data_IF_367071278154
#
_entry.id   IF_367071278154
#
_cell.length_a   1.000
_cell.length_b   1.000
_cell.length_c   1.000
_cell.angle_alpha   90.00
_cell.angle_beta   90.00
_cell.angle_gamma   90.00
#
_symmetry.space_group_name_H-M   'P 1'
#
loop_
_entity.id
_entity.type
_entity.pdbx_description
1 polymer ?
#
# COMPACT_ATOMS: atom_id res chain seq x y z
N UNK A 1 6.70 0.43 10.12
CA UNK A 1 7.73 0.09 8.96
C UNK A 1 9.08 -1.10 10.15
N UNK A 2 8.86 -1.80 9.76
CA UNK A 2 9.40 -2.88 10.55
C UNK A 2 11.22 -2.96 9.33
N UNK A 3 12.10 -1.36 9.92
CA UNK A 3 12.98 -0.78 9.08
C UNK A 3 13.95 -0.52 10.13
N UNK A 4 15.23 -0.50 10.15
CA UNK A 4 16.09 -0.16 10.58
C UNK A 4 16.85 1.32 10.71
N UNK A 5 17.28 2.06 11.61
CA UNK A 5 17.68 3.17 11.40
C UNK A 5 16.40 4.34 12.11
N UNK A 6 15.72 5.03 10.90
CA UNK A 6 14.48 5.94 10.91
C UNK A 6 13.41 4.76 11.68
N UNK A 7 12.55 5.18 12.62
CA UNK A 7 11.42 4.68 13.03
C UNK A 7 10.51 5.09 11.73
N UNK A 8 9.50 4.52 11.44
CA UNK A 8 8.02 4.52 10.85
C UNK A 8 7.01 5.55 11.42
N UNK A 9 7.42 6.85 12.09
CA UNK A 9 6.34 7.58 12.64
C UNK A 9 5.33 8.37 11.85
N UNK A 10 4.11 8.69 12.02
CA UNK A 10 3.50 9.78 11.62
C UNK A 10 4.51 10.81 11.31
N UNK A 11 4.03 12.13 11.19
CA UNK A 11 5.13 13.48 10.88
C UNK A 11 5.02 14.31 12.71
N UNK A 12 3.50 14.06 13.45
CA UNK A 12 3.73 14.63 14.21
C UNK A 12 4.10 13.94 15.81
N UNK A 13 4.32 12.48 15.81
CA UNK A 13 5.20 11.82 16.68
C UNK A 13 6.65 12.04 16.10
N UNK A 14 7.05 12.20 15.05
CA UNK A 14 8.36 11.98 14.34
C UNK A 14 9.05 13.69 14.98
N UNK A 15 8.15 14.71 14.90
CA UNK A 15 8.65 16.02 15.31
C UNK A 15 8.81 16.56 16.27
N UNK A 16 8.37 15.25 17.26
CA UNK A 16 8.52 15.42 18.74
C UNK A 16 9.95 14.48 19.51
N UNK A 17 10.04 13.66 18.73
CA UNK A 17 11.37 12.05 18.72
C UNK A 17 12.10 12.17 17.62
N UNK A 18 12.60 13.28 16.91
CA UNK A 18 13.66 13.70 15.60
C UNK A 18 14.91 12.51 16.18
N UNK A 19 15.40 12.49 17.14
CA UNK A 19 17.15 11.60 17.69
C UNK A 19 16.21 10.24 17.43
N UNK A 20 15.14 9.66 17.19
CA UNK A 20 14.89 8.02 17.95
C UNK A 20 15.08 7.67 16.68
N UNK A 21 15.79 5.97 16.97
CA UNK A 21 16.34 5.19 16.19
C UNK A 21 16.09 4.06 16.43
N UNK A 22 15.32 2.87 15.34
CA UNK A 22 15.68 1.80 15.49
C UNK A 22 16.99 0.99 15.49
N UNK A 23 17.30 0.47 16.45
CA UNK A 23 18.75 0.45 16.63
C UNK A 23 18.47 -1.22 16.54
N UNK A 24 17.51 -2.08 16.33
CA UNK A 24 17.43 -3.58 16.70
C UNK A 24 15.93 -4.28 15.86
N UNK A 25 16.91 -5.44 15.25
CA UNK A 25 15.99 -6.23 14.33
C UNK A 25 15.04 -6.65 15.04
N UNK A 26 14.13 -6.97 14.64
CA UNK A 26 13.13 -7.70 15.17
C UNK A 26 12.55 -9.12 15.01
N UNK A 27 13.68 -9.72 15.64
CA UNK A 27 13.69 -11.40 15.49
C UNK A 27 12.40 -12.18 15.14
N UNK A 28 11.31 -11.66 14.39
CA UNK A 28 9.74 -12.01 14.81
C UNK A 28 9.90 -12.64 13.08
N UNK A 29 9.15 -13.90 12.29
CA UNK A 29 8.57 -14.17 11.83
C UNK A 29 7.07 -13.75 11.45
N UNK A 30 6.62 -13.24 11.66
CA UNK A 30 4.84 -12.65 11.52
C UNK A 30 4.28 -13.21 9.91
N UNK A 31 3.46 -13.77 10.63
CA UNK A 31 2.46 -14.02 9.16
C UNK A 31 1.02 -13.37 9.19
N UNK A 32 0.30 -12.84 8.54
CA UNK A 32 -1.04 -12.02 7.96
C UNK A 32 -2.05 -13.03 8.35
N UNK A 33 -2.91 -13.35 9.10
CA UNK A 33 -4.04 -14.13 8.82
C UNK A 33 -4.82 -14.00 7.69
N UNK A 34 -5.49 -14.87 7.55
CA UNK A 34 -6.71 -14.87 6.12
C UNK A 34 -7.54 -13.36 7.16
N UNK A 35 -8.44 -13.01 6.15
CA UNK A 35 -8.91 -12.21 6.43
C UNK A 35 -8.40 -10.89 6.96
N UNK A 36 -7.26 -10.55 7.48
CA UNK A 36 -6.58 -9.44 8.77
C UNK A 36 -6.25 -8.61 7.19
N UNK A 37 -6.39 -7.31 7.53
CA UNK A 37 -6.18 -6.42 6.98
C UNK A 37 -4.37 -6.02 7.31
N UNK A 38 -4.00 -5.23 6.22
CA UNK A 38 -2.80 -5.02 7.29
C UNK A 38 -1.86 -4.15 6.00
N UNK A 39 -1.55 -2.61 6.18
CA UNK A 39 -0.60 -1.56 5.77
C UNK A 39 0.75 -2.48 4.94
N UNK A 40 0.69 -2.09 3.92
CA UNK A 40 2.72 -2.63 3.19
C UNK A 40 3.31 -1.26 3.30
N UNK A 41 4.49 -0.95 3.29
CA UNK A 41 5.22 -0.18 2.95
C UNK A 41 5.97 -0.57 1.44
N UNK A 42 6.31 0.49 0.44
CA UNK A 42 6.71 -0.46 -0.57
C UNK A 42 8.24 -0.10 -0.63
N UNK A 43 8.71 0.83 0.22
CA UNK A 43 10.38 0.53 0.34
C UNK A 43 11.25 -0.36 1.20
N UNK A 44 10.56 -1.28 1.24
CA UNK A 44 10.56 -2.40 2.25
C UNK A 44 9.41 -3.62 2.08
N UNK A 45 9.70 -3.91 0.78
CA UNK A 45 8.66 -5.29 0.05
C UNK A 45 9.77 -6.11 -0.31
N UNK A 46 9.74 -7.72 -0.34
CA UNK A 46 10.39 -8.00 -1.10
C UNK A 46 9.07 -9.16 -1.43
N UNK A 47 8.57 -9.21 -2.86
CA UNK A 47 7.55 -9.78 -3.50
C UNK A 47 7.97 -10.72 -4.56
N UNK A 48 7.04 -12.01 -4.84
CA UNK A 48 6.89 -12.46 -6.24
C UNK A 48 5.91 -11.45 -7.03
N UNK A 49 6.76 -10.88 -8.38
CA UNK A 49 6.03 -10.82 -9.07
C UNK A 49 5.09 -11.07 -9.92
N UNK A 50 4.64 -12.58 -10.24
CA UNK A 50 3.48 -13.06 -10.42
C UNK A 50 2.33 -12.53 -9.63
N UNK A 51 2.75 -12.75 -8.19
CA UNK A 51 1.87 -12.41 -7.27
C UNK A 51 0.96 -10.91 -6.95
N UNK A 52 2.26 -10.06 -6.68
CA UNK A 52 1.87 -8.88 -6.39
C UNK A 52 2.25 -7.64 -7.40
N UNK A 53 2.83 -8.18 -8.69
CA UNK A 53 3.35 -7.07 -9.78
C UNK A 53 2.39 -6.14 -9.57
N UNK A 54 1.39 -6.66 -10.12
CA UNK A 54 0.10 -5.44 -10.57
C UNK A 54 -0.27 -4.37 -9.26
N UNK A 55 -0.24 -5.00 -8.16
CA UNK A 55 -0.29 -3.83 -7.00
C UNK A 55 0.92 -2.87 -7.03
N UNK A 56 1.95 -3.14 -7.52
CA UNK A 56 3.13 -2.19 -7.88
C UNK A 56 2.78 -1.14 -8.78
N UNK A 57 2.08 -0.64 -9.02
CA UNK A 57 1.38 0.80 -9.29
C UNK A 57 1.74 2.07 -8.55
N UNK A 58 2.79 2.26 -7.11
CA UNK A 58 3.03 3.44 -6.53
C UNK A 58 3.58 4.49 -7.58
N UNK A 59 2.94 5.52 -7.02
CA UNK A 59 3.61 6.94 -7.35
C UNK A 59 3.06 7.31 -8.93
N UNK A 60 1.69 7.29 -9.00
CA UNK A 60 0.86 7.56 -10.37
C UNK A 60 1.28 9.27 -10.53
N UNK A 61 2.20 9.54 -11.36
CA UNK A 61 2.28 11.24 -11.63
C UNK A 61 0.78 11.59 -12.02
N UNK A 62 1.18 12.98 -11.08
CA UNK A 62 -0.21 13.59 -11.82
C UNK A 62 -1.45 13.91 -10.24
N UNK A 63 -1.12 13.03 -9.36
CA UNK A 63 -1.87 12.87 -7.86
C UNK A 63 -0.42 13.68 -6.67
N UNK A 64 -1.05 15.01 -6.57
CA UNK A 64 -0.07 16.00 -5.79
C UNK A 64 0.35 15.31 -4.53
N UNK A 65 -1.09 15.12 -3.92
CA UNK A 65 -0.57 14.54 -2.58
C UNK A 65 -0.73 12.89 -1.87
N UNK A 66 -1.26 12.40 -2.92
CA UNK A 66 -0.82 10.63 -2.20
C UNK A 66 -0.77 10.70 -0.91
N UNK A 67 -2.46 10.50 -0.27
CA UNK A 67 -2.60 10.57 0.90
C UNK A 67 -2.19 8.82 1.72
N UNK A 68 -2.57 8.03 0.91
CA UNK A 68 -2.72 6.20 0.85
C UNK A 68 -2.03 6.08 0.41
N UNK A 69 -0.93 5.90 -0.95
CA UNK A 69 -0.38 4.81 -1.40
C UNK A 69 0.08 3.50 -1.15
N UNK A 70 1.12 3.98 -0.09
CA UNK A 70 1.65 2.78 0.43
C UNK A 70 0.85 2.04 1.19
N UNK A 71 -0.53 2.33 1.88
CA UNK A 71 -1.68 1.55 2.62
C UNK A 71 -2.29 1.29 1.74
N UNK A 72 -2.89 1.66 0.93
CA UNK A 72 -3.51 1.19 -0.30
C UNK A 72 -3.15 0.00 -1.50
N UNK A 73 -2.04 -0.15 -1.18
CA UNK A 73 -1.39 -0.68 -2.00
C UNK A 73 -1.05 -2.35 -1.15
N UNK A 74 -0.82 -1.88 -0.23
CA UNK A 74 -0.64 -2.83 1.21
C UNK A 74 -2.49 -3.50 1.88
N UNK A 75 -3.51 -2.80 1.30
CA UNK A 75 -4.96 -3.31 1.92
C UNK A 75 -5.22 -4.26 0.05
N UNK A 76 -4.48 -3.54 -1.25
CA UNK A 76 -5.34 -4.35 -1.96
C UNK A 76 -4.39 -5.52 -2.13
N UNK A 77 -3.03 -5.41 -1.91
CA UNK A 77 -2.12 -6.88 -2.13
C UNK A 77 -3.21 -7.70 -1.46
N UNK A 78 -3.52 -7.60 0.05
CA UNK A 78 -4.01 -8.44 0.94
C UNK A 78 -5.43 -8.85 0.32
N UNK A 79 -6.39 -7.85 -0.35
CA UNK A 79 -7.04 -8.41 -0.95
C UNK A 79 -6.96 -9.85 -1.84
N UNK A 80 -5.92 -9.52 -2.58
CA UNK A 80 -6.13 -10.25 -3.86
C UNK A 80 -5.16 -11.76 -2.96
N UNK A 81 -4.17 -11.27 -2.40
CA UNK A 81 -3.86 -12.71 -2.07
C UNK A 81 -4.22 -13.55 -1.19
N UNK A 82 -5.51 -13.13 -0.31
CA UNK A 82 -6.36 -13.84 0.67
C UNK A 82 -7.59 -14.26 -0.80
N UNK A 83 -7.45 -13.88 -1.85
CA UNK A 83 -8.26 -14.13 -2.94
C UNK A 83 -8.01 -15.38 -3.68
N UNK A 84 -6.61 -15.45 -3.78
CA UNK A 84 -5.90 -16.51 -4.23
C UNK A 84 -4.89 -17.46 -3.48
N UNK A 85 -5.77 -17.62 -2.41
CA UNK A 85 -4.86 -18.37 -1.14
C UNK A 85 -3.08 -18.19 -0.68
N UNK A 86 -2.79 -16.62 -1.10
CA UNK A 86 -1.36 -16.80 -0.63
C UNK A 86 -1.28 -15.84 0.49
N UNK A 87 0.01 -16.14 1.10
CA UNK A 87 -0.23 -15.62 2.32
C UNK A 87 0.74 -14.82 2.07
N UNK A 88 1.29 -13.55 3.06
CA UNK A 88 1.92 -12.33 3.37
C UNK A 88 2.88 -12.25 4.84
N UNK A 89 4.26 -12.92 4.80
CA UNK A 89 5.02 -13.13 5.90
C UNK A 89 5.98 -12.02 5.92
N UNK A 90 6.31 -11.60 7.67
CA UNK A 90 7.65 -10.63 7.62
C UNK A 90 9.20 -11.45 8.07
N UNK A 91 10.04 -11.12 6.74
CA UNK A 91 11.53 -11.87 6.77
C UNK A 91 12.72 -11.16 6.82
N UNK A 92 13.43 -11.78 6.49
CA UNK A 92 14.70 -10.96 6.43
C UNK A 92 14.57 -10.96 5.06
N UNK A 93 15.75 -9.67 4.75
CA UNK A 93 16.39 -8.77 4.83
C UNK A 93 15.71 -7.67 5.41
N UNK A 94 16.10 -6.83 6.86
CA UNK A 94 15.40 -5.70 7.09
C UNK A 94 16.27 -4.33 5.97
N UNK A 95 15.82 -3.51 5.29
CA UNK A 95 16.34 -2.24 5.04
C UNK A 95 16.63 -1.38 5.70
N UNK A 96 17.85 -0.75 5.63
CA UNK A 96 18.66 0.16 6.65
C UNK A 96 17.95 1.52 6.00
N UNK A 97 17.35 2.41 6.63
CA UNK A 97 16.55 3.71 6.10
C UNK A 97 17.59 5.06 6.33
N UNK A 98 18.62 4.98 5.13
CA UNK A 98 19.26 6.47 5.49
C UNK A 98 18.43 7.96 5.87
N UNK A 99 19.16 8.42 6.34
CA UNK A 99 18.65 9.79 6.29
C UNK A 99 18.26 10.40 5.59
N UNK A 100 16.97 10.71 5.00
CA UNK A 100 16.84 11.28 3.94
C UNK A 100 17.35 12.45 4.08
N UNK A 101 18.33 13.28 2.74
CA UNK A 101 18.56 14.65 2.49
C UNK A 101 17.89 15.50 2.16
N UNK A 102 16.59 15.32 2.09
CA UNK A 102 15.68 15.99 2.44
C UNK A 102 14.73 16.07 2.88
N UNK A 103 13.95 17.18 4.05
CA UNK A 103 13.24 16.83 4.93
C UNK A 103 11.59 16.94 3.97
N UNK A 104 10.79 16.67 4.84
CA UNK A 104 9.14 16.72 3.78
C UNK A 104 9.17 17.84 2.94
N UNK A 105 8.83 17.25 2.12
CA UNK A 105 8.68 18.13 0.83
C UNK A 105 7.14 19.16 0.98
N UNK A 106 7.47 20.79 1.17
CA UNK A 106 6.43 21.22 1.46
C UNK A 106 6.46 21.59 2.91
N UNK A 107 7.01 20.94 3.60
CA UNK A 107 7.85 20.86 5.11
C UNK A 107 6.90 20.12 6.34
N UNK A 108 6.85 20.03 7.80
CA UNK A 108 6.01 19.95 8.18
C UNK A 108 4.50 20.03 8.50
N UNK A 109 4.02 21.36 8.31
CA UNK A 109 3.02 21.73 8.58
C UNK A 109 2.31 20.56 7.12
N UNK A 110 2.54 21.23 6.07
CA UNK A 110 2.38 20.05 5.02
C UNK A 110 2.15 18.70 4.75
N UNK A 111 3.01 18.04 5.39
CA UNK A 111 3.14 16.33 6.46
C UNK A 111 2.61 16.27 6.86
N UNK A 112 2.07 16.84 8.03
CA UNK A 112 0.79 16.98 8.95
C UNK A 112 -0.93 16.77 8.13
N UNK A 113 -0.45 17.78 7.13
CA UNK A 113 -1.83 17.87 6.55
C UNK A 113 -1.83 16.50 5.48
N UNK A 114 -0.98 16.01 5.31
CA UNK A 114 -1.15 15.17 4.68
C UNK A 114 -1.49 13.67 5.18
N UNK A 115 -0.86 13.55 6.62
CA UNK A 115 -0.90 12.47 7.24
C UNK A 115 -2.66 12.71 7.79
N UNK A 116 -2.83 13.79 8.05
CA UNK A 116 -4.67 13.76 8.35
C UNK A 116 -5.41 13.34 7.19
N UNK A 117 -5.01 13.71 6.33
CA UNK A 117 -6.15 13.40 4.88
C UNK A 117 -6.01 12.05 4.72
N UNK A 118 -4.65 10.87 4.90
CA UNK A 118 -4.44 9.85 5.12
C UNK A 118 -5.14 8.97 6.20
N UNK A 119 -5.60 9.25 7.55
CA UNK A 119 -6.18 8.75 8.48
C UNK A 119 -7.80 8.88 8.13
N UNK A 120 -8.16 10.34 7.73
CA UNK A 120 -9.67 10.58 7.02
C UNK A 120 -10.01 9.36 5.89
N UNK A 121 -9.14 9.28 5.72
CA UNK A 121 -9.64 8.19 3.86
C UNK A 121 -9.72 6.78 4.34
N UNK A 122 -8.88 6.56 5.58
CA UNK A 122 -8.43 5.30 6.06
C UNK A 122 -10.26 4.49 6.63
N UNK A 123 -10.74 5.66 7.19
CA UNK A 123 -11.95 5.54 7.60
C UNK A 123 -13.35 4.91 6.49
N UNK A 124 -13.09 5.32 5.29
CA UNK A 124 -13.63 4.88 4.09
C UNK A 124 -13.08 3.65 3.66
N UNK A 125 -11.57 3.34 3.51
CA UNK A 125 -10.94 2.67 3.02
C UNK A 125 -10.75 1.70 3.72
N UNK A 126 -10.78 1.20 5.10
CA UNK A 126 -10.76 -0.41 6.23
C UNK A 126 -12.06 -0.80 5.60
N UNK A 127 -12.92 0.00 5.83
CA UNK A 127 -14.44 -0.85 5.83
C UNK A 127 -14.87 -1.55 4.31
N UNK A 128 -14.39 -0.74 3.26
CA UNK A 128 -14.43 -0.83 2.27
C UNK A 128 -14.00 -2.33 1.70
N UNK A 129 -12.44 -2.32 2.02
CA UNK A 129 -11.60 -3.50 1.77
C UNK A 129 -11.84 -4.61 3.06
N UNK A 130 -12.55 -4.61 4.07
CA UNK A 130 -12.88 -5.39 4.77
C UNK A 130 -14.20 -6.18 3.94
N UNK A 131 -15.05 -5.79 3.15
CA UNK A 131 -16.55 -5.91 2.78
C UNK A 131 -16.45 -6.06 1.20
N UNK A 132 -15.32 -6.03 0.84
CA UNK A 132 -14.91 -6.26 -0.78
C UNK A 132 -15.33 -7.79 -0.84
N UNK A 133 -15.07 -8.55 0.21
CA UNK A 133 -15.21 -10.12 0.17
C UNK A 133 -14.14 -10.76 -0.82
N UNK A 134 -14.34 -12.02 -1.09
CA UNK A 134 -13.74 -12.51 -2.03
C UNK A 134 -14.01 -12.31 -3.49
N UNK A 135 -13.33 -12.02 -4.04
CA UNK A 135 -13.47 -11.33 -5.65
C UNK A 135 -13.96 -12.79 -6.58
N UNK A 136 -14.83 -12.50 -7.75
CA UNK A 136 -15.53 -13.42 -8.24
C UNK A 136 -14.68 -14.60 -8.87
N UNK A 137 -15.04 -16.00 -8.38
CA UNK A 137 -14.60 -17.18 -8.46
C UNK A 137 -13.41 -17.23 -9.86
N UNK A 138 -14.02 -16.34 -10.99
CA UNK A 138 -13.16 -16.52 -12.23
C UNK A 138 -11.83 -16.04 -12.51
N UNK A 139 -11.41 -14.47 -11.07
CA UNK A 139 -10.09 -14.46 -11.08
C UNK A 139 -9.20 -14.94 -10.69
N UNK A 140 -8.64 -16.09 -10.95
CA UNK A 140 -7.75 -16.70 -10.61
C UNK A 140 -6.39 -16.18 -10.98
N UNK A 141 -6.44 -14.99 -11.50
CA UNK A 141 -4.71 -15.01 -11.39
C UNK A 141 -4.46 -13.07 -10.96
N UNK A 142 -3.47 -13.02 -10.54
CA UNK A 142 -3.43 -11.55 -9.87
C UNK A 142 -4.18 -10.52 -11.20
N UNK A 143 -3.52 -10.90 -11.99
CA UNK A 143 -3.97 -9.68 -13.25
C UNK A 143 -5.22 -9.51 -13.22
N UNK A 144 -6.09 -10.83 -12.95
CA UNK A 144 -7.66 -10.60 -13.58
C UNK A 144 -8.34 -10.13 -11.49
N UNK A 145 -7.99 -10.62 -10.81
CA UNK A 145 -8.22 -10.38 -9.25
C UNK A 145 -7.93 -8.40 -8.96
N UNK A 146 -6.82 -8.01 -9.80
CA UNK A 146 -6.72 -6.37 -9.58
C UNK A 146 -7.21 -5.59 -10.28
N UNK A 147 -7.72 -6.50 -11.69
CA UNK A 147 -8.38 -5.40 -12.60
C UNK A 147 -10.40 -5.44 -12.05
N UNK A 148 -10.82 -6.57 -11.29
CA UNK A 148 -11.83 -7.14 -10.68
C UNK A 148 -12.08 -5.86 -9.58
N UNK A 149 -10.71 -5.43 -8.70
CA UNK A 149 -10.47 -5.07 -7.51
C UNK A 149 -10.23 -3.45 -8.12
N UNK A 150 -9.79 -3.27 -8.98
CA UNK A 150 -9.86 -1.69 -9.63
C UNK A 150 -10.82 -1.35 -10.34
N UNK A 151 -12.71 -2.03 -10.92
CA UNK A 151 -13.54 -1.73 -11.45
C UNK A 151 -14.53 -1.72 -8.96
N UNK A 152 -14.17 -2.37 -8.95
CA UNK A 152 -14.88 -2.48 -7.41
C UNK A 152 -14.89 -0.95 -7.06
N UNK A 153 -13.06 -0.77 -6.62
CA UNK A 153 -12.51 0.67 -5.98
C UNK A 153 -13.19 1.76 -7.11
N UNK A 154 -13.36 1.52 -8.66
CA UNK A 154 -14.00 2.85 -9.10
C UNK A 154 -15.39 3.11 -9.36
N UNK A 155 -16.56 1.74 -8.60
CA UNK A 155 -18.04 1.73 -8.16
C UNK A 155 -18.14 2.38 -7.20
N UNK A 156 -17.47 1.56 -5.69
CA UNK A 156 -17.74 2.06 -4.49
C UNK A 156 -16.96 3.38 -3.86
N UNK A 157 -15.87 3.66 -4.30
CA UNK A 157 -15.02 4.46 -3.37
C UNK A 157 -14.89 5.84 -4.53
N UNK A 158 -15.42 5.74 -6.12
CA UNK A 158 -15.00 6.93 -6.99
C UNK A 158 -16.42 7.91 -6.19
N UNK A 159 -17.00 7.97 -5.34
CA UNK A 159 -18.24 8.75 -5.45
C UNK A 159 -18.36 9.60 -4.00
N UNK A 160 -17.60 8.69 -3.63
CA UNK A 160 -16.40 9.56 -2.23
C UNK A 160 -15.71 10.47 -2.18
N UNK A 161 -14.65 9.99 -2.89
CA UNK A 161 -13.74 11.06 -3.51
C UNK A 161 -13.33 10.93 -4.94
N UNK A 162 -13.26 12.03 -5.75
CA UNK A 162 -12.17 12.43 -7.05
C UNK A 162 -10.86 11.17 -7.18
N UNK A 163 -9.86 11.41 -5.68
CA UNK A 163 -9.10 11.10 -5.80
C UNK A 163 -9.19 9.48 -5.63
N UNK A 164 -10.37 8.68 -5.64
CA UNK A 164 -9.97 7.52 -5.39
C UNK A 164 -10.77 6.87 -6.73
N UNK A 165 -11.28 7.35 -7.58
CA UNK A 165 -11.74 7.77 -9.26
C UNK A 165 -9.88 7.39 -10.07
N UNK A 166 -8.91 8.17 -8.99
CA UNK A 166 -7.87 8.77 -10.38
C UNK A 166 -6.96 7.10 -9.80
N UNK A 167 -7.10 6.56 -8.56
CA UNK A 167 -6.83 5.75 -7.89
C UNK A 167 -7.13 4.21 -8.53
N UNK A 168 -8.27 3.73 -9.03
CA UNK A 168 -9.09 2.84 -9.88
C UNK A 168 -8.61 3.22 -11.26
N UNK A 169 -8.37 4.19 -11.75
CA UNK A 169 -7.73 4.60 -13.29
C UNK A 169 -6.22 3.89 -13.64
N UNK A 170 -5.89 4.28 -12.17
CA UNK A 170 -4.14 3.89 -12.31
C UNK A 170 -3.56 2.59 -12.28
N UNK A 171 -4.68 1.98 -11.17
CA UNK A 171 -4.78 0.31 -10.78
C UNK A 171 -4.82 -0.01 -12.40
N UNK A 172 -6.12 -0.17 -13.23
CA UNK A 172 -6.43 -0.63 -14.67
C UNK A 172 -5.40 -0.22 -15.34
N UNK A 173 -4.65 1.16 -15.54
CA UNK A 173 -3.39 1.48 -16.64
C UNK A 173 -2.74 0.40 -16.09
N UNK A 174 -2.22 0.57 -15.03
CA UNK A 174 -0.63 -0.18 -14.42
C UNK A 174 -1.15 -1.89 -14.72
N UNK A 175 -2.19 -2.38 -14.53
CA UNK A 175 -2.38 -4.18 -14.50
C UNK A 175 -2.37 -4.55 -16.20
N UNK A 176 -3.26 -3.50 -16.90
CA UNK A 176 -2.55 -3.47 -18.51
C UNK A 176 -0.93 -3.38 -18.76
N UNK A 177 -0.21 -2.57 -18.13
CA UNK A 177 1.50 -2.22 -18.64
C UNK A 177 1.81 -3.51 -17.91
N UNK A 178 1.67 -3.68 -16.72
CA UNK A 178 2.50 -4.84 -16.26
C UNK A 178 1.68 -6.34 -16.88
N UNK A 179 0.94 -6.97 -17.61
CA UNK A 179 0.56 -7.57 -18.68
C UNK A 179 0.88 -7.80 -19.88
N UNK A 180 1.38 -6.57 -20.06
CA UNK A 180 2.20 -6.43 -21.64
C UNK A 180 4.00 -6.88 -21.29
N UNK A 181 4.29 -6.54 -20.11
CA UNK A 181 5.42 -6.49 -19.93
C UNK A 181 5.93 -7.81 -19.47
N UNK A 182 4.87 -8.75 -18.59
CA UNK A 182 4.91 -9.65 -17.98
C UNK A 182 4.93 -11.13 -18.99
N UNK A 183 5.15 -11.06 -20.05
CA UNK A 183 5.38 -11.81 -21.51
C UNK A 183 6.30 -12.30 -21.52
N UNK A 184 6.94 -13.93 -21.12
CA UNK A 184 8.24 -13.86 -22.02
C UNK A 184 8.82 -13.45 -23.29
#
# INVERSE_FOLDING_TARGET
GLWLNRMDLDTATSSVKPSARNTRYVDASLTVPHGVLYPMSLVNVAFDREAIGVAMFPGLPGVDERPVDDSFVGLCAKVVADHLSMGHKTGIPYVWRADASSGPVGGVAAAMAKDSKCLAFLEELIPFFASVGPLGASSTTAYAAYTELAAEVRAKLAPRDAYFGKLADGMAAWAECWKACAQP
#
